data_IF_034798476360
#
_entry.id   IF_034798476360
#
_cell.length_a   1.000
_cell.length_b   1.000
_cell.length_c   1.000
_cell.angle_alpha   90.00
_cell.angle_beta   90.00
_cell.angle_gamma   90.00
#
_symmetry.space_group_name_H-M   'P 1'
#
loop_
_entity.id
_entity.type
_entity.pdbx_description
1 polymer ?
#
# COMPACT_ATOMS: atom_id res chain seq x y z
N UNK A 1 -18.94 -18.82 -9.31
CA UNK A 1 -18.16 -17.81 -9.93
C UNK A 1 -17.03 -17.10 -9.36
N UNK A 2 -15.75 -17.02 -9.95
CA UNK A 2 -14.64 -16.41 -9.47
C UNK A 2 -15.15 -15.09 -9.18
N UNK A 3 -14.95 -14.56 -8.38
CA UNK A 3 -14.91 -13.60 -8.11
C UNK A 3 -13.98 -12.15 -8.77
N UNK A 4 -13.95 -11.88 -9.55
CA UNK A 4 -12.90 -10.99 -10.75
C UNK A 4 -12.08 -10.20 -10.27
N UNK A 5 -10.90 -10.39 -9.67
CA UNK A 5 -9.96 -9.19 -9.16
C UNK A 5 -10.28 -8.16 -9.57
N UNK A 6 -9.90 -6.81 -9.36
CA UNK A 6 -10.01 -5.61 -9.77
C UNK A 6 -8.56 -4.62 -9.92
N UNK A 7 -8.07 -4.36 -10.87
CA UNK A 7 -6.80 -3.75 -11.31
C UNK A 7 -7.21 -2.53 -10.68
N UNK A 8 -6.24 -2.16 -9.28
CA UNK A 8 -6.49 -0.70 -8.84
C UNK A 8 -5.01 -0.27 -9.14
N UNK A 9 -5.03 1.16 -9.21
CA UNK A 9 -3.92 1.89 -9.58
C UNK A 9 -3.40 3.22 -8.33
N UNK A 10 -4.54 2.75 -7.12
CA UNK A 10 -4.19 3.16 -6.01
C UNK A 10 -3.96 4.85 -6.10
N UNK A 11 -4.22 5.80 -5.29
CA UNK A 11 -4.38 6.71 -5.08
C UNK A 11 -3.02 7.90 -5.07
N UNK A 12 -2.44 8.59 -5.80
CA UNK A 12 -1.28 9.52 -5.97
C UNK A 12 -1.05 10.59 -4.78
N UNK A 13 0.12 10.62 -4.50
CA UNK A 13 0.20 11.19 -3.09
C UNK A 13 1.26 12.22 -3.28
N UNK A 14 1.92 12.11 -4.72
CA UNK A 14 3.05 12.61 -4.50
C UNK A 14 3.30 13.86 -4.36
N UNK A 15 1.90 14.60 -4.05
CA UNK A 15 1.99 16.35 -3.94
C UNK A 15 1.99 16.37 -2.60
N UNK A 16 2.38 15.50 -1.35
CA UNK A 16 2.44 15.87 -0.31
C UNK A 16 2.64 14.94 0.47
N UNK A 17 3.93 13.86 -0.72
CA UNK A 17 4.84 12.85 -0.15
C UNK A 17 5.85 13.52 1.39
N UNK A 18 5.74 14.16 1.31
CA UNK A 18 6.63 15.12 2.23
C UNK A 18 6.18 15.75 3.59
N UNK A 19 4.71 15.83 3.42
CA UNK A 19 3.87 16.36 4.62
C UNK A 19 3.14 14.61 5.55
N UNK A 20 4.14 14.14 6.46
CA UNK A 20 3.34 13.53 7.33
C UNK A 20 1.87 13.36 7.86
N UNK A 21 2.55 14.73 8.06
CA UNK A 21 0.58 15.36 8.71
C UNK A 21 -0.57 15.34 7.69
N UNK A 22 -0.22 15.63 6.51
CA UNK A 22 -1.53 15.55 5.37
C UNK A 22 -1.46 13.76 4.98
N UNK A 23 -0.15 13.15 4.74
CA UNK A 23 0.14 11.47 4.41
C UNK A 23 -1.12 10.64 5.67
N UNK A 24 -1.23 11.20 7.04
CA UNK A 24 -2.06 10.44 7.75
C UNK A 24 -3.22 11.23 7.73
N UNK A 25 -3.30 12.28 7.62
CA UNK A 25 -4.76 13.00 7.37
C UNK A 25 -5.61 12.10 5.98
N UNK A 26 -4.69 12.17 4.71
CA UNK A 26 -5.07 11.67 3.61
C UNK A 26 -5.48 9.86 4.29
N UNK A 27 -4.65 8.99 4.58
CA UNK A 27 -4.58 7.51 4.70
C UNK A 27 -6.06 7.50 6.19
N UNK A 28 -6.34 8.74 6.81
CA UNK A 28 -6.81 8.56 7.45
C UNK A 28 -8.82 8.67 7.03
N UNK A 29 -8.59 9.63 5.84
CA UNK A 29 -9.69 9.24 5.48
C UNK A 29 -10.17 8.55 4.77
N UNK A 30 -9.46 7.73 3.35
CA UNK A 30 -9.36 6.44 3.06
C UNK A 30 -9.51 5.41 3.74
N UNK A 31 -9.03 5.05 4.97
CA UNK A 31 -9.26 3.67 5.96
C UNK A 31 -10.41 4.10 6.83
N UNK A 32 -10.75 5.55 6.91
CA UNK A 32 -11.94 5.79 8.39
C UNK A 32 -11.24 5.34 9.42
N UNK A 33 -9.94 5.35 9.57
CA UNK A 33 -9.26 4.84 10.92
C UNK A 33 -8.40 5.93 11.17
N UNK A 34 -7.89 5.99 13.00
CA UNK A 34 -6.88 6.92 13.07
C UNK A 34 -5.74 6.01 13.26
N UNK A 35 -4.55 6.48 12.07
CA UNK A 35 -3.44 6.18 11.61
C UNK A 35 -2.12 6.62 12.26
N UNK A 36 -1.22 5.88 11.69
CA UNK A 36 0.46 6.70 11.85
C UNK A 36 1.14 6.10 10.94
N UNK A 37 1.82 6.79 10.27
CA UNK A 37 2.53 6.90 9.49
C UNK A 37 4.29 6.01 9.82
N UNK A 38 4.51 4.76 9.47
CA UNK A 38 5.85 4.42 9.93
C UNK A 38 6.96 5.40 9.98
N UNK A 39 8.32 5.45 10.35
CA UNK A 39 8.85 6.39 9.89
C UNK A 39 9.95 6.23 8.90
N UNK A 40 10.29 4.48 8.34
CA UNK A 40 10.84 4.36 7.32
C UNK A 40 10.26 3.67 6.53
N UNK A 41 10.64 3.54 5.40
CA UNK A 41 10.29 2.78 3.59
C UNK A 41 11.23 1.01 4.73
N UNK A 42 10.08 -0.10 3.92
CA UNK A 42 10.46 -1.41 3.87
C UNK A 42 10.47 -2.07 3.04
N UNK A 43 11.47 -2.95 2.23
CA UNK A 43 11.46 -3.41 2.14
C UNK A 43 10.62 -5.10 2.05
N UNK A 44 10.07 -5.56 1.72
CA UNK A 44 9.08 -6.37 1.77
C UNK A 44 10.17 -7.77 0.75
N UNK A 45 10.42 -8.99 1.95
CA UNK A 45 11.06 -10.11 1.54
C UNK A 45 10.39 -10.95 1.02
N UNK A 46 9.54 -11.10 1.64
CA UNK A 46 8.35 -12.08 2.14
C UNK A 46 6.67 -11.52 2.15
N UNK A 47 5.65 -12.43 1.07
CA UNK A 47 4.71 -12.30 1.90
C UNK A 47 4.15 -11.86 3.46
N UNK A 48 3.70 -10.53 3.51
CA UNK A 48 3.30 -10.02 4.81
C UNK A 48 1.99 -9.64 4.68
N UNK A 49 1.48 -9.95 5.90
CA UNK A 49 0.08 -9.57 6.20
C UNK A 49 0.28 -8.75 7.74
N UNK A 50 -0.33 -7.79 8.11
CA UNK A 50 -0.50 -7.51 9.00
C UNK A 50 -1.73 -6.30 9.42
N UNK A 51 -2.93 -7.16 10.68
CA UNK A 51 -3.58 -6.96 11.16
C UNK A 51 -3.52 -5.28 11.60
N UNK A 52 -2.66 -4.80 12.02
CA UNK A 52 -2.66 -3.01 12.31
C UNK A 52 -2.03 -2.74 10.69
N UNK A 53 -2.40 -3.17 9.69
CA UNK A 53 -1.63 -1.79 9.23
C UNK A 53 -3.00 -1.85 7.91
N UNK A 54 -3.16 -0.65 7.91
CA UNK A 54 -4.52 -0.07 7.28
C UNK A 54 -4.03 0.57 6.42
N UNK A 55 -3.08 0.72 5.81
CA UNK A 55 -2.89 1.77 4.53
C UNK A 55 -1.08 1.67 4.48
N UNK A 56 -0.77 1.10 2.77
CA UNK A 56 0.51 1.46 2.75
C UNK A 56 0.95 2.23 1.66
N UNK A 57 2.09 3.30 1.73
CA UNK A 57 2.49 4.10 0.88
C UNK A 57 3.26 2.75 -0.52
N UNK A 58 3.04 2.90 -1.55
CA UNK A 58 3.45 1.99 -2.85
C UNK A 58 4.38 2.67 -3.49
N UNK A 59 5.27 2.60 -3.90
CA UNK A 59 6.30 3.40 -4.97
C UNK A 59 6.88 2.45 -6.07
N UNK A 60 7.02 3.44 -6.79
CA UNK A 60 6.98 2.45 -8.58
C UNK A 60 8.65 1.61 -8.30
N UNK A 61 8.76 0.53 -8.21
CA UNK A 61 10.32 0.05 -8.00
C UNK A 61 10.76 0.12 -8.96
N UNK A 62 11.64 1.06 -8.96
CA UNK A 62 13.59 1.29 -9.97
C UNK A 62 13.87 0.65 -10.44
N UNK A 63 13.49 -0.38 -11.45
CA UNK A 63 14.38 -1.29 -11.91
C UNK A 63 15.72 -0.98 -12.13
N UNK A 64 16.39 0.22 -11.78
CA UNK A 64 17.16 0.59 -12.71
C UNK A 64 19.02 0.35 -11.78
N UNK A 65 18.20 0.33 -10.69
CA UNK A 65 20.57 -0.27 -9.86
C UNK A 65 19.96 -1.71 -9.36
N UNK A 66 18.77 -2.60 -9.37
CA UNK A 66 18.41 -4.15 -9.00
C UNK A 66 18.13 -4.77 -10.45
N UNK A 67 19.22 -5.34 -11.27
CA UNK A 67 18.95 -6.22 -12.52
C UNK A 67 18.08 -7.67 -11.99
N UNK A 68 16.84 -8.07 -12.08
CA UNK A 68 16.26 -8.81 -12.17
C UNK A 68 15.89 -8.85 -10.68
N UNK A 69 14.92 -7.82 -9.69
CA UNK A 69 13.88 -7.89 -8.51
C UNK A 69 12.62 -8.06 -9.59
N UNK A 70 11.58 -9.41 -9.18
CA UNK A 70 10.44 -9.10 -10.03
C UNK A 70 9.19 -8.16 -9.28
N UNK A 71 8.14 -7.53 -9.66
CA UNK A 71 7.58 -6.44 -9.22
C UNK A 71 6.80 -7.01 -8.03
N UNK A 72 6.41 -5.91 -6.93
CA UNK A 72 5.71 -6.17 -5.90
C UNK A 72 3.91 -6.41 -6.46
N UNK A 73 3.23 -6.72 -5.69
CA UNK A 73 1.84 -6.70 -5.60
C UNK A 73 1.40 -6.12 -3.90
N UNK A 74 0.55 -5.13 -4.25
CA UNK A 74 -0.53 -5.01 -3.04
C UNK A 74 -1.70 -5.17 -3.52
N UNK A 75 -2.78 -6.29 -2.50
CA UNK A 75 -3.71 -7.09 -2.82
C UNK A 75 -4.59 -6.63 -1.39
N UNK A 76 -5.67 -5.82 -1.82
CA UNK A 76 -6.76 -5.71 -0.62
C UNK A 76 -7.77 -6.26 -1.16
N UNK A 77 -7.64 -7.51 0.48
CA UNK A 77 -8.59 -8.87 0.40
C UNK A 77 -9.94 -7.49 0.69
N UNK A 78 -10.75 -7.93 0.23
CA UNK A 78 -12.60 -7.15 0.11
C UNK A 78 -13.13 -7.89 -0.58
N UNK A 79 -14.94 -7.29 -0.89
CA UNK A 79 -15.68 -7.57 -1.58
C UNK A 79 -15.97 -6.47 -2.97
N UNK A 80 -15.85 -6.48 -3.78
CA UNK A 80 -14.72 -7.07 -4.73
C UNK A 80 -12.95 -6.88 -4.29
N UNK A 81 -12.23 -8.29 -4.41
CA UNK A 81 -11.04 -8.18 -4.12
C UNK A 81 -10.10 -7.10 -5.01
N UNK A 82 -9.08 -6.39 -4.57
CA UNK A 82 -8.65 -5.18 -5.90
C UNK A 82 -7.04 -5.38 -5.60
N UNK A 83 -6.26 -5.60 -6.67
CA UNK A 83 -5.05 -5.38 -6.50
C UNK A 83 -4.40 -4.46 -7.34
N UNK A 84 -3.18 -4.01 -7.06
CA UNK A 84 -2.22 -2.83 -7.52
C UNK A 84 -0.37 -3.99 -7.58
N UNK A 85 0.07 -3.37 -8.77
CA UNK A 85 1.15 -3.80 -9.64
C UNK A 85 2.12 -2.58 -8.98
N UNK A 86 3.28 -2.73 -8.47
CA UNK A 86 4.14 -1.79 -8.70
C UNK A 86 5.23 -1.63 -9.72
N UNK A 87 4.75 -2.52 -10.69
CA UNK A 87 5.95 -1.71 -12.01
C UNK A 87 4.89 -0.69 -12.71
N UNK A 88 3.28 -0.99 -12.46
CA UNK A 88 2.59 -0.31 -13.18
C UNK A 88 2.14 0.99 -12.35
N UNK A 89 2.43 1.63 -10.97
CA UNK A 89 2.68 2.66 -10.16
C UNK A 89 3.20 3.73 -10.84
N UNK A 90 2.45 4.82 -11.43
CA UNK A 90 3.49 6.47 -11.18
C UNK A 90 3.64 7.11 -10.32
N UNK A 91 4.64 7.11 -9.91
CA UNK A 91 5.06 7.76 -8.52
C UNK A 91 4.88 6.99 -7.32
N UNK A 92 4.13 7.95 -6.23
CA UNK A 92 3.72 7.36 -5.50
C UNK A 92 3.14 7.16 -4.61
N UNK A 93 1.88 5.89 -4.30
CA UNK A 93 0.46 6.06 -4.30
C UNK A 93 0.14 5.39 -2.81
N UNK A 94 -1.14 6.00 -2.37
CA UNK A 94 -2.06 5.53 -1.16
C UNK A 94 -2.20 3.74 -1.59
N UNK A 95 -2.43 2.85 -1.07
CA UNK A 95 -3.37 2.11 -0.83
C UNK A 95 -3.69 1.67 0.22
N UNK A 96 -5.54 2.12 0.41
CA UNK A 96 -5.85 1.98 1.77
C UNK A 96 -6.96 0.72 1.54
N UNK A 97 -6.82 -0.04 2.94
CA UNK A 97 -7.75 -1.16 3.18
C UNK A 97 -8.69 -0.24 4.10
N UNK A 98 -9.93 -0.77 4.00
CA UNK A 98 -11.29 -0.31 4.89
C UNK A 98 -11.54 -0.86 5.73
N UNK A 99 -12.34 -0.59 6.53
CA UNK A 99 -12.36 -1.29 7.48
C UNK A 99 -13.02 -2.81 7.17
N UNK A 100 -12.42 -3.78 7.67
CA UNK A 100 -13.07 -5.25 7.43
C UNK A 100 -12.04 -5.86 6.25
N UNK A 101 -11.17 -4.77 5.66
CA UNK A 101 -10.31 -4.99 4.23
C UNK A 101 -9.24 -5.38 4.88
N UNK A 102 -8.10 -6.26 4.06
CA UNK A 102 -7.03 -6.74 4.59
C UNK A 102 -6.10 -6.24 3.25
N UNK A 103 -4.72 -5.86 3.45
CA UNK A 103 -3.86 -5.46 2.08
C UNK A 103 -2.53 -6.92 2.88
N UNK A 104 -2.53 -7.36 1.35
CA UNK A 104 -1.59 -8.67 1.53
C UNK A 104 -0.24 -7.61 0.66
N UNK A 105 0.94 -7.74 1.04
CA UNK A 105 1.96 -7.87 0.40
C UNK A 105 2.96 -9.27 -0.48
N UNK A 106 2.93 -8.71 -2.10
CA UNK A 106 3.52 -10.09 -2.31
C UNK A 106 4.88 -9.87 -3.91
N UNK A 107 5.82 -10.32 -3.87
CA UNK A 107 6.37 -9.84 -4.64
C UNK A 107 7.42 -9.04 -4.25
N UNK A 108 7.69 -8.68 -3.17
CA UNK A 108 9.08 -7.66 -2.80
C UNK A 108 8.57 -6.62 -2.96
N UNK A 109 7.63 -5.96 -2.53
CA UNK A 109 7.33 -4.54 -2.79
C UNK A 109 8.00 -3.34 -1.76
N UNK A 110 8.28 -2.51 -2.20
CA UNK A 110 9.15 -1.40 -1.28
C UNK A 110 7.71 -0.23 -0.44
N UNK A 111 7.43 -0.35 0.51
CA UNK A 111 6.59 -0.02 1.63
C UNK A 111 6.92 0.91 2.69
N UNK A 112 5.84 2.02 2.87
CA UNK A 112 5.82 2.78 4.08
C UNK A 112 3.85 2.70 4.46
N UNK A 113 3.92 1.61 5.84
CA UNK A 113 2.76 1.16 6.00
C UNK A 113 2.64 2.72 7.49
N UNK A 114 1.33 2.49 7.06
CA UNK A 114 0.32 3.00 7.89
C UNK A 114 -0.27 2.23 9.24
N UNK A 115 -0.01 2.77 10.26
CA UNK A 115 -0.57 1.51 11.37
C UNK A 115 -1.66 2.15 12.15
N UNK A 116 -2.55 1.19 12.93
CA UNK A 116 -3.52 1.95 13.79
C UNK A 116 -3.08 2.73 14.68
N UNK A 117 -3.04 3.89 15.59
CA UNK A 117 -2.46 4.18 16.40
C UNK A 117 -3.06 3.74 17.44
N UNK A 118 -2.96 2.10 17.93
CA UNK A 118 -3.83 1.51 18.90
C UNK A 118 -5.12 1.68 18.54
N UNK A 119 -6.18 0.38 18.79
CA UNK A 119 -7.43 0.19 19.28
C UNK A 119 -7.49 0.68 20.27
#
# INVERSE_FOLDING_TARGET
>A
MGETEIEDFGIPVNDIIDDRIKLEAKAKQETGQDVELDSQWTDVEKIQFSENVCAVLLRKQNNQNKQNKPGGVARVEGEPPRYILTDKVNGIVLVAAKPGEKIILLGQPSVRCFRRRNP
#
